data_IF_403484848732
#
_entry.id   IF_403484848732
#
_cell.length_a   1.000
_cell.length_b   1.000
_cell.length_c   1.000
_cell.angle_alpha   90.00
_cell.angle_beta   90.00
_cell.angle_gamma   90.00
#
_symmetry.space_group_name_H-M   'P 1'
#
loop_
_entity.id
_entity.type
_entity.pdbx_description
1 polymer ?
#
# COMPACT_ATOMS: atom_id res chain seq x y z
N UNK A 1 3.96 46.04 -32.96
CA UNK A 1 3.36 45.27 -33.68
C UNK A 1 4.60 44.55 -34.64
N UNK A 2 4.45 42.88 -34.06
CA UNK A 2 5.16 42.34 -35.37
C UNK A 2 4.22 41.49 -35.92
N UNK A 3 4.27 41.20 -37.89
CA UNK A 3 3.68 40.93 -38.31
C UNK A 3 3.77 39.25 -38.09
N UNK A 4 2.63 38.81 -38.63
CA UNK A 4 2.35 36.76 -37.93
C UNK A 4 3.08 36.15 -39.45
N UNK A 5 4.03 35.49 -38.98
CA UNK A 5 4.66 34.15 -39.51
C UNK A 5 3.78 33.03 -40.50
N UNK A 6 3.79 33.09 -41.62
CA UNK A 6 3.08 32.19 -42.78
C UNK A 6 4.13 30.55 -43.01
N UNK A 7 3.88 29.93 -42.23
CA UNK A 7 4.22 28.29 -42.77
C UNK A 7 3.58 27.74 -44.13
N UNK A 8 4.44 27.64 -44.75
CA UNK A 8 3.74 26.49 -46.14
C UNK A 8 4.19 25.12 -45.57
N UNK A 9 3.12 24.25 -45.43
CA UNK A 9 2.93 23.03 -45.40
C UNK A 9 3.09 22.30 -46.71
N UNK A 10 4.27 21.65 -46.94
CA UNK A 10 4.57 20.91 -47.91
C UNK A 10 3.96 19.68 -48.27
N UNK A 11 3.35 19.53 -49.31
CA UNK A 11 2.45 18.35 -49.49
C UNK A 11 3.91 17.22 -50.48
N UNK A 12 4.28 16.05 -49.79
CA UNK A 12 4.86 15.02 -49.85
C UNK A 12 4.89 14.09 -49.57
N UNK A 13 3.95 13.88 -48.96
CA UNK A 13 3.31 12.46 -48.01
C UNK A 13 2.04 11.51 -47.97
N UNK A 14 1.06 11.60 -49.22
CA UNK A 14 0.06 11.41 -49.30
C UNK A 14 0.23 9.98 -50.48
N UNK A 15 1.09 10.22 -51.48
CA UNK A 15 1.07 9.38 -52.79
C UNK A 15 1.47 7.94 -52.25
N UNK A 16 2.30 7.32 -51.31
CA UNK A 16 3.15 6.02 -50.99
C UNK A 16 2.09 5.22 -49.96
N UNK A 17 0.59 5.94 -49.58
CA UNK A 17 0.01 5.22 -48.50
C UNK A 17 -0.91 4.63 -49.64
N UNK A 18 -1.29 4.70 -50.27
CA UNK A 18 -2.48 4.49 -51.56
C UNK A 18 -1.97 3.17 -51.96
N UNK A 19 -0.75 2.99 -52.53
CA UNK A 19 -0.05 1.82 -53.37
C UNK A 19 0.19 0.74 -52.53
N UNK A 20 -0.22 0.61 -51.04
CA UNK A 20 0.67 -0.79 -50.31
C UNK A 20 -1.00 -0.82 -49.99
N UNK A 21 -2.14 -0.85 -49.94
CA UNK A 21 -3.31 -1.23 -49.43
C UNK A 21 -3.79 -1.81 -50.65
N UNK A 22 -4.12 -1.42 -51.78
CA UNK A 22 -3.93 -2.12 -53.31
C UNK A 22 -3.64 -3.39 -53.48
N UNK A 23 -2.75 -3.52 -52.96
CA UNK A 23 -1.63 -4.86 -53.30
C UNK A 23 -2.42 -5.94 -52.29
N UNK A 24 -2.99 -5.90 -51.05
CA UNK A 24 -3.57 -6.28 -50.20
C UNK A 24 -4.40 -7.11 -50.41
N UNK A 25 -6.06 -6.24 -50.83
CA UNK A 25 -6.63 -6.99 -50.72
C UNK A 25 -7.36 -7.73 -52.56
N UNK A 26 -6.34 -7.44 -53.25
CA UNK A 26 -6.25 -8.45 -54.64
C UNK A 26 -5.56 -9.99 -54.46
N UNK A 27 -5.43 -10.71 -53.01
CA UNK A 27 -4.81 -11.91 -52.93
C UNK A 27 -5.96 -12.27 -52.32
N UNK A 28 -6.97 -11.71 -51.68
CA UNK A 28 -7.96 -12.72 -50.76
C UNK A 28 -9.02 -13.00 -51.51
N UNK A 29 -9.18 -12.14 -52.87
CA UNK A 29 -10.52 -13.10 -53.59
C UNK A 29 -10.31 -13.99 -54.56
N UNK A 30 -8.96 -14.55 -54.98
CA UNK A 30 -8.74 -15.68 -55.83
C UNK A 30 -8.88 -17.01 -54.92
N UNK A 31 -8.85 -16.99 -53.99
CA UNK A 31 -8.87 -18.39 -53.05
C UNK A 31 -10.50 -18.70 -53.01
N UNK A 32 -11.65 -18.12 -53.02
CA UNK A 32 -12.59 -18.00 -52.12
C UNK A 32 -13.94 -18.78 -53.89
N UNK A 33 -13.22 -19.03 -54.28
CA UNK A 33 -14.21 -19.52 -55.62
C UNK A 33 -13.98 -20.73 -56.70
N UNK A 34 -13.20 -21.54 -55.91
CA UNK A 34 -12.80 -22.65 -56.62
C UNK A 34 -12.94 -24.00 -55.85
N UNK A 35 -13.46 -23.91 -54.57
CA UNK A 35 -14.26 -25.37 -53.69
C UNK A 35 -15.25 -25.27 -53.66
N UNK A 36 -16.65 -24.97 -54.35
CA UNK A 36 -17.98 -25.19 -54.32
C UNK A 36 -17.99 -26.17 -55.66
N UNK A 37 -18.41 -27.14 -56.03
CA UNK A 37 -19.39 -28.22 -56.45
C UNK A 37 -18.15 -29.23 -57.10
N UNK A 38 -18.00 -29.97 -55.79
CA UNK A 38 -18.08 -31.49 -55.55
C UNK A 38 -17.85 -32.48 -54.58
N UNK A 39 -18.87 -33.50 -54.58
CA UNK A 39 -18.83 -34.80 -53.48
C UNK A 39 -18.85 -34.63 -52.12
N UNK A 40 -18.90 -35.81 -51.38
CA UNK A 40 -20.83 -35.11 -50.75
C UNK A 40 -20.67 -35.69 -49.34
N UNK A 41 -21.83 -34.79 -48.68
CA UNK A 41 -22.32 -35.48 -47.39
C UNK A 41 -21.58 -36.26 -46.15
N UNK A 42 -21.11 -35.31 -45.10
CA UNK A 42 -20.38 -35.36 -43.63
C UNK A 42 -22.03 -35.15 -42.98
N UNK A 43 -23.25 -34.86 -43.44
CA UNK A 43 -24.39 -34.54 -42.72
C UNK A 43 -25.03 -35.76 -41.79
N UNK A 44 -24.54 -36.60 -41.83
CA UNK A 44 -25.46 -37.88 -40.63
C UNK A 44 -24.35 -38.82 -40.02
N UNK A 45 -22.85 -37.90 -39.53
CA UNK A 45 -22.17 -38.12 -38.31
C UNK A 45 -22.12 -36.66 -36.91
N UNK A 46 -23.18 -36.25 -36.88
CA UNK A 46 -23.06 -35.03 -35.91
C UNK A 46 -23.97 -34.93 -34.63
N UNK A 47 -24.88 -35.95 -34.69
CA UNK A 47 -25.46 -36.18 -33.41
C UNK A 47 -25.10 -37.18 -32.70
N UNK A 48 -24.89 -36.71 -31.47
CA UNK A 48 -24.03 -37.69 -30.82
C UNK A 48 -22.84 -37.25 -29.18
N UNK A 49 -22.12 -36.55 -30.39
CA UNK A 49 -21.16 -36.62 -29.45
C UNK A 49 -20.02 -35.70 -28.85
N UNK A 50 -20.71 -33.98 -29.41
CA UNK A 50 -19.65 -32.95 -29.21
C UNK A 50 -20.66 -31.79 -28.56
N UNK A 51 -21.59 -31.86 -27.58
CA UNK A 51 -22.17 -31.29 -26.92
C UNK A 51 -22.22 -30.93 -25.48
N UNK A 52 -21.46 -32.05 -24.96
CA UNK A 52 -21.05 -32.19 -23.31
C UNK A 52 -19.53 -31.58 -23.10
N UNK A 53 -19.00 -30.87 -24.23
CA UNK A 53 -17.32 -31.25 -23.84
C UNK A 53 -17.50 -29.40 -23.58
N UNK A 54 -18.36 -28.48 -23.79
CA UNK A 54 -18.78 -26.75 -24.43
C UNK A 54 -18.99 -26.75 -22.79
N UNK A 55 -20.10 -26.75 -22.65
CA UNK A 55 -20.51 -26.55 -21.04
C UNK A 55 -19.88 -26.74 -19.88
N UNK A 56 -19.02 -28.00 -19.52
CA UNK A 56 -17.88 -28.33 -18.87
C UNK A 56 -16.74 -27.16 -18.53
N UNK A 57 -15.86 -26.59 -19.37
CA UNK A 57 -15.13 -26.12 -19.44
C UNK A 57 -15.96 -24.75 -19.49
N UNK A 58 -16.30 -24.18 -19.87
CA UNK A 58 -17.05 -22.53 -18.93
C UNK A 58 -17.58 -22.92 -18.26
N UNK A 59 -17.73 -23.87 -17.35
CA UNK A 59 -18.21 -23.60 -15.53
C UNK A 59 -17.25 -23.97 -14.94
N UNK A 60 -15.98 -24.48 -15.72
CA UNK A 60 -15.13 -24.59 -14.83
C UNK A 60 -14.07 -22.95 -15.02
N UNK A 61 -14.14 -22.54 -16.08
CA UNK A 61 -13.33 -21.25 -15.89
C UNK A 61 -13.99 -20.11 -15.26
N UNK A 62 -15.23 -20.35 -15.65
CA UNK A 62 -16.27 -19.32 -14.27
C UNK A 62 -15.75 -19.47 -12.91
N UNK A 63 -15.88 -20.38 -12.40
CA UNK A 63 -15.56 -21.15 -11.02
C UNK A 63 -14.55 -20.70 -10.70
N UNK A 64 -13.20 -20.82 -11.22
CA UNK A 64 -11.95 -20.06 -11.09
C UNK A 64 -11.97 -18.61 -10.53
N UNK A 65 -12.53 -17.77 -11.53
CA UNK A 65 -13.23 -16.22 -11.33
C UNK A 65 -14.03 -16.10 -10.71
N UNK A 66 -14.71 -17.01 -9.79
CA UNK A 66 -15.60 -16.70 -8.77
C UNK A 66 -14.53 -16.86 -7.38
N UNK A 67 -13.77 -18.35 -7.39
CA UNK A 67 -12.87 -18.38 -6.67
C UNK A 67 -11.73 -17.29 -6.53
N UNK A 68 -11.09 -16.66 -7.25
CA UNK A 68 -10.36 -15.33 -6.72
C UNK A 68 -11.23 -14.01 -6.78
N UNK A 69 -12.67 -13.78 -6.77
CA UNK A 69 -13.29 -12.78 -6.20
C UNK A 69 -13.98 -13.21 -4.94
N UNK A 70 -13.84 -14.36 -4.55
CA UNK A 70 -14.65 -14.73 -3.15
C UNK A 70 -13.63 -15.34 -1.96
N UNK A 71 -12.11 -14.42 -1.93
CA UNK A 71 -11.38 -14.47 -1.19
C UNK A 71 -12.22 -13.45 0.42
N UNK A 72 -12.12 -14.48 1.01
CA UNK A 72 -12.27 -13.45 2.47
C UNK A 72 -11.53 -12.70 2.83
N UNK A 73 -11.93 -11.15 2.54
CA UNK A 73 -11.13 -10.24 3.11
C UNK A 73 -11.30 -10.62 4.58
N UNK A 74 -10.17 -11.07 5.11
CA UNK A 74 -9.65 -11.32 6.64
C UNK A 74 -9.85 -9.66 6.66
N UNK A 75 -10.89 -9.20 7.06
CA UNK A 75 -11.06 -7.73 7.87
C UNK A 75 -10.65 -8.25 9.44
N UNK A 76 -9.56 -8.06 10.16
CA UNK A 76 -8.98 -8.23 11.09
C UNK A 76 -9.93 -7.18 11.79
N UNK A 77 -11.28 -7.79 12.22
CA UNK A 77 -11.79 -7.04 13.42
C UNK A 77 -11.31 -6.99 14.48
N UNK A 78 -10.17 -6.29 14.98
CA UNK A 78 -9.76 -5.75 15.89
C UNK A 78 -11.31 -5.24 16.68
N UNK A 79 -11.66 -6.31 17.64
CA UNK A 79 -12.73 -5.84 18.42
C UNK A 79 -11.98 -4.74 19.19
N UNK A 80 -12.84 -3.33 19.47
CA UNK A 80 -12.05 -2.32 20.14
C UNK A 80 -12.80 -2.71 21.89
N UNK A 81 -10.91 -3.60 21.78
CA UNK A 81 -11.00 -3.69 23.48
C UNK A 81 -11.40 -2.20 24.58
N UNK A 82 -11.87 -2.19 25.78
CA UNK A 82 -12.30 -1.18 26.50
C UNK A 82 -10.40 -0.73 27.10
N UNK A 83 -9.58 -0.97 26.36
CA UNK A 83 -8.12 -0.10 26.38
C UNK A 83 -7.90 0.90 25.87
N UNK A 84 -8.67 1.76 26.74
CA UNK A 84 -8.74 3.42 26.18
C UNK A 84 -8.07 3.89 27.29
N UNK A 85 -7.26 4.68 27.51
CA UNK A 85 -6.12 5.76 28.61
C UNK A 85 -6.59 7.40 28.71
N UNK A 86 -6.79 7.37 26.78
CA UNK A 86 -7.47 9.03 27.04
C UNK A 86 -8.16 9.15 25.48
N UNK A 87 -8.90 10.73 25.27
CA UNK A 87 -9.36 10.86 24.01
C UNK A 87 -8.80 12.13 23.76
N UNK A 88 -8.45 12.76 22.72
CA UNK A 88 -8.32 13.90 22.27
C UNK A 88 -8.56 14.03 20.93
N UNK A 89 -9.93 15.51 21.08
CA UNK A 89 -10.37 15.83 19.38
C UNK A 89 -10.62 14.39 18.87
N UNK A 90 -11.15 13.30 19.62
CA UNK A 90 -11.56 12.26 19.16
C UNK A 90 -10.60 11.24 18.58
N UNK A 91 -9.34 11.67 18.80
CA UNK A 91 -8.11 10.32 19.04
C UNK A 91 -7.76 9.64 19.87
N UNK A 92 -8.10 8.68 19.97
CA UNK A 92 -7.77 7.59 20.94
C UNK A 92 -6.75 7.25 21.36
N UNK A 93 -6.27 7.92 22.75
CA UNK A 93 -4.94 7.19 23.57
C UNK A 93 -4.91 5.87 23.72
N UNK A 94 -4.11 4.75 23.50
CA UNK A 94 -4.54 3.36 23.91
C UNK A 94 -3.95 2.92 25.25
N UNK A 95 -4.66 2.17 26.26
CA UNK A 95 -3.66 1.38 27.54
C UNK A 95 -2.15 0.97 27.42
N UNK A 96 -1.91 0.62 25.74
CA UNK A 96 -1.16 -0.41 25.22
C UNK A 96 0.14 1.06 25.10
N UNK A 97 -0.12 2.01 24.64
CA UNK A 97 0.73 2.82 24.41
C UNK A 97 1.80 3.53 26.30
N UNK A 98 0.03 4.31 26.10
CA UNK A 98 0.61 4.14 27.70
C UNK A 98 1.25 3.45 28.53
N UNK A 99 1.17 2.21 28.52
CA UNK A 99 2.46 1.67 28.93
C UNK A 99 3.30 0.88 28.50
N UNK A 100 3.59 1.29 27.37
CA UNK A 100 4.88 1.50 26.39
C UNK A 100 5.88 2.41 27.26
N UNK A 101 4.81 3.84 27.38
CA UNK A 101 5.93 5.13 28.07
C UNK A 101 6.23 4.99 29.01
N UNK A 102 5.08 4.67 29.78
CA UNK A 102 5.59 4.10 31.34
C UNK A 102 6.53 3.23 31.58
N UNK A 103 6.85 2.04 30.79
CA UNK A 103 7.89 1.24 30.43
C UNK A 103 9.24 2.07 30.28
N UNK A 104 9.40 3.22 29.06
CA UNK A 104 10.60 3.73 28.86
C UNK A 104 11.10 4.63 30.49
N UNK A 105 9.83 5.73 30.30
CA UNK A 105 10.09 6.11 31.87
C UNK A 105 10.77 5.78 32.93
N UNK A 106 9.95 4.29 33.65
CA UNK A 106 10.77 3.52 34.29
C UNK A 106 11.68 3.16 34.00
N UNK A 107 12.25 2.32 32.97
CA UNK A 107 13.86 2.45 32.22
C UNK A 107 14.59 3.29 32.97
N UNK A 108 14.49 4.59 32.60
CA UNK A 108 14.93 5.95 32.44
C UNK A 108 15.92 5.47 33.88
N UNK A 109 14.78 5.74 35.03
CA UNK A 109 14.55 6.16 36.27
C UNK A 109 15.56 4.46 36.33
N UNK A 110 15.02 3.71 36.28
CA UNK A 110 16.20 2.62 36.86
C UNK A 110 17.47 2.73 36.30
N UNK A 111 17.91 2.99 34.95
CA UNK A 111 19.55 3.17 34.78
C UNK A 111 19.90 4.64 35.13
N UNK A 112 19.49 5.69 35.86
CA UNK A 112 19.60 6.32 36.75
C UNK A 112 19.55 5.99 38.26
N UNK A 113 19.33 4.44 38.69
CA UNK A 113 19.31 4.65 40.21
C UNK A 113 18.43 4.78 41.05
N UNK A 114 17.46 5.14 39.88
CA UNK A 114 16.05 6.11 41.10
C UNK A 114 14.93 5.16 41.20
N UNK A 115 14.23 4.82 42.15
CA UNK A 115 13.29 4.11 42.54
C UNK A 115 12.29 4.66 42.65
N UNK A 116 11.40 5.62 42.28
CA UNK A 116 9.75 6.43 42.82
C UNK A 116 9.14 6.01 43.71
N UNK A 117 8.52 6.55 45.04
CA UNK A 117 8.04 5.81 45.96
C UNK A 117 6.56 6.04 45.33
N UNK A 118 5.78 5.05 45.69
CA UNK A 118 4.38 4.91 45.57
C UNK A 118 3.38 6.51 44.89
N UNK A 119 3.73 7.74 45.98
CA UNK A 119 3.13 9.25 45.18
C UNK A 119 3.86 9.39 44.09
N UNK A 120 5.51 9.04 44.19
CA UNK A 120 5.98 9.61 42.51
C UNK A 120 5.41 8.72 41.34
N UNK A 121 4.94 8.08 41.58
CA UNK A 121 4.29 7.02 40.68
C UNK A 121 3.49 6.93 39.95
N UNK A 122 2.47 7.60 40.89
CA UNK A 122 1.06 8.44 40.30
C UNK A 122 1.40 9.85 39.73
N UNK A 123 2.45 10.65 40.51
CA UNK A 123 2.59 11.66 39.80
C UNK A 123 3.27 11.50 37.99
N UNK A 124 4.11 10.03 38.00
CA UNK A 124 4.66 9.73 36.79
C UNK A 124 3.49 9.56 35.86
N UNK A 125 2.98 8.75 36.48
CA UNK A 125 1.77 8.45 35.26
C UNK A 125 1.04 9.36 34.92
N UNK A 126 0.25 10.69 35.90
CA UNK A 126 0.20 11.76 35.28
C UNK A 126 0.60 12.49 34.21
N UNK A 127 2.00 12.68 34.78
CA UNK A 127 2.69 13.21 33.52
C UNK A 127 3.10 12.72 32.24
N UNK A 128 3.21 11.19 32.19
CA UNK A 128 3.21 10.50 30.92
C UNK A 128 1.56 10.34 30.17
N UNK A 129 0.94 10.06 31.04
CA UNK A 129 -0.61 10.47 30.56
C UNK A 129 -0.77 12.14 29.56
N UNK A 130 -0.21 13.07 30.46
CA UNK A 130 0.06 14.70 29.78
C UNK A 130 0.69 14.42 28.28
N UNK A 131 2.19 14.21 28.60
CA UNK A 131 2.63 13.76 27.54
C UNK A 131 2.30 13.13 26.44
N UNK A 132 1.20 11.83 26.60
CA UNK A 132 0.70 11.66 25.51
C UNK A 132 0.08 12.79 24.72
N UNK A 133 -1.25 13.05 25.60
CA UNK A 133 -1.54 14.15 25.13
C UNK A 133 -1.77 15.72 24.22
N UNK A 134 -0.05 15.63 24.77
CA UNK A 134 0.42 17.32 24.07
C UNK A 134 1.58 16.35 22.97
N UNK A 135 1.64 14.93 22.59
CA UNK A 135 2.28 14.84 21.70
C UNK A 135 0.77 14.45 20.67
N UNK A 136 0.40 13.95 20.84
CA UNK A 136 -1.13 13.83 20.45
C UNK A 136 -1.75 15.27 19.47
N UNK A 137 -1.29 16.02 20.19
CA UNK A 137 -1.91 17.83 19.38
C UNK A 137 -1.12 17.99 18.76
N UNK A 138 0.01 18.06 19.15
CA UNK A 138 1.42 18.21 18.53
C UNK A 138 1.53 17.62 17.04
N UNK A 139 1.39 16.37 16.87
CA UNK A 139 0.99 15.15 15.73
C UNK A 139 -0.24 16.12 15.41
N UNK A 140 -1.82 16.34 15.18
CA UNK A 140 -2.56 16.62 14.98
C UNK A 140 -2.65 18.23 14.54
N UNK A 141 -1.68 19.24 14.72
CA UNK A 141 -1.11 20.53 14.60
C UNK A 141 0.06 20.43 12.99
N UNK A 142 0.73 19.36 13.16
CA UNK A 142 1.69 18.47 12.05
C UNK A 142 0.82 18.71 10.61
N UNK A 143 -0.13 17.51 11.21
CA UNK A 143 -1.05 17.46 10.07
C UNK A 143 -1.74 18.62 9.33
N UNK A 144 -2.28 19.23 9.91
CA UNK A 144 -3.56 20.54 9.70
C UNK A 144 -2.22 21.45 8.96
N UNK A 145 -1.17 21.90 9.48
CA UNK A 145 0.19 22.20 8.72
C UNK A 145 0.48 21.84 7.21
N UNK A 146 0.07 20.20 7.55
CA UNK A 146 0.61 19.57 6.07
C UNK A 146 2.09 19.29 5.66
N UNK A 147 3.28 19.22 7.19
CA UNK A 147 4.03 18.54 7.63
C UNK A 147 4.64 17.75 6.13
N UNK A 148 5.25 17.45 5.55
CA UNK A 148 5.42 15.97 4.60
C UNK A 148 6.98 16.16 5.30
N UNK A 149 7.33 14.65 5.78
CA UNK A 149 8.83 14.42 5.96
C UNK A 149 9.05 13.23 4.98
N UNK A 150 9.68 13.68 4.09
CA UNK A 150 10.88 12.33 3.16
C UNK A 150 11.18 11.62 4.12
N UNK A 151 10.35 9.90 2.73
CA UNK A 151 10.88 9.19 3.91
C UNK A 151 12.42 8.68 3.43
N UNK A 152 13.51 9.30 2.89
CA UNK A 152 14.72 9.12 2.89
C UNK A 152 15.54 9.45 3.87
N UNK A 153 14.88 10.70 4.35
CA UNK A 153 15.13 11.23 6.00
C UNK A 153 15.06 10.08 7.24
N UNK A 154 13.70 10.06 7.05
CA UNK A 154 13.43 8.78 7.67
C UNK A 154 14.67 7.46 7.94
N UNK A 155 14.94 6.76 6.40
CA UNK A 155 15.71 5.83 6.51
C UNK A 155 17.04 6.45 7.03
N UNK A 156 17.31 7.77 6.61
CA UNK A 156 18.55 8.15 7.43
C UNK A 156 18.86 8.21 9.01
N UNK A 157 17.71 8.26 9.37
CA UNK A 157 17.29 8.73 10.88
C UNK A 157 17.47 6.94 11.75
N UNK A 158 16.48 6.07 11.01
CA UNK A 158 16.82 4.42 11.37
C UNK A 158 18.34 4.06 11.01
N UNK A 159 18.79 4.36 10.21
CA UNK A 159 20.35 4.60 10.05
C UNK A 159 21.30 4.58 11.33
N UNK A 160 21.05 5.94 11.51
CA UNK A 160 21.76 6.25 12.65
C UNK A 160 21.51 5.52 13.82
N UNK A 161 20.32 5.29 13.92
CA UNK A 161 20.19 4.19 15.14
C UNK A 161 20.51 3.54 15.06
N UNK A 162 20.53 2.32 14.40
CA UNK A 162 21.40 1.27 14.27
C UNK A 162 22.22 1.43 14.30
N UNK A 163 23.79 2.52 14.09
CA UNK A 163 25.02 2.56 14.45
C UNK A 163 25.15 2.51 16.07
N UNK A 164 24.01 3.09 16.75
CA UNK A 164 23.77 2.75 18.31
C UNK A 164 24.07 1.78 18.86
N UNK A 165 23.94 0.60 18.16
CA UNK A 165 23.86 -1.00 18.41
C UNK A 165 25.04 -1.64 18.24
N UNK A 166 25.72 -2.41 19.20
CA UNK A 166 26.62 -3.38 18.33
C UNK A 166 26.12 -3.92 17.27
N UNK A 167 25.42 -4.92 16.90
CA UNK A 167 24.75 -5.39 15.32
C UNK A 167 23.07 -5.40 15.70
N UNK A 168 22.71 -6.18 14.47
CA UNK A 168 22.08 -5.82 14.13
C UNK A 168 20.76 -6.44 15.12
N UNK A 169 21.28 -7.87 15.43
CA UNK A 169 20.58 -8.49 16.29
C UNK A 169 20.25 -8.10 17.46
N UNK A 170 21.04 -7.50 18.34
CA UNK A 170 20.90 -6.29 19.31
C UNK A 170 19.45 -4.99 19.18
N UNK A 171 19.75 -4.82 17.64
CA UNK A 171 18.48 -3.85 17.56
C UNK A 171 17.12 -4.39 17.73
N UNK A 172 17.29 -5.55 17.07
CA UNK A 172 15.97 -6.56 16.89
C UNK A 172 15.63 -6.90 18.38
N UNK A 173 16.22 -7.53 19.21
CA UNK A 173 16.19 -7.44 20.66
C UNK A 173 15.65 -6.10 21.29
N UNK A 174 16.12 -5.50 21.15
CA UNK A 174 15.45 -3.98 21.73
C UNK A 174 14.26 -3.49 21.18
N UNK A 175 14.14 -3.97 19.85
CA UNK A 175 12.69 -3.61 19.22
C UNK A 175 11.33 -4.33 19.72
N UNK A 176 11.82 -5.72 19.59
CA UNK A 176 10.83 -6.82 20.57
C UNK A 176 10.72 -6.37 21.94
N UNK A 177 11.61 -6.10 22.99
CA UNK A 177 11.42 -5.21 23.90
C UNK A 177 10.84 -4.15 24.26
N UNK A 178 11.04 -3.08 23.45
CA UNK A 178 9.62 -2.51 22.94
C UNK A 178 8.21 -2.66 22.71
N UNK A 179 8.32 -3.62 22.12
CA UNK A 179 7.00 -4.24 21.44
C UNK A 179 6.64 -2.95 19.97
N UNK A 180 7.50 -3.12 19.47
CA UNK A 180 7.75 -2.20 18.19
C UNK A 180 8.10 -3.47 16.55
N UNK A 181 7.09 -3.55 15.99
CA UNK A 181 7.94 -4.05 14.23
C UNK A 181 8.70 -2.91 13.65
N UNK A 182 9.51 -3.29 13.02
CA UNK A 182 10.43 -1.74 12.47
C UNK A 182 9.09 -0.78 11.57
N UNK A 183 8.73 -1.32 11.07
CA UNK A 183 7.61 -0.22 10.40
C UNK A 183 6.69 0.34 11.14
N UNK A 184 6.32 -0.15 12.27
CA UNK A 184 5.78 0.91 13.05
C UNK A 184 6.88 2.15 13.81
N UNK A 185 8.28 1.33 14.03
CA UNK A 185 9.20 2.35 14.36
C UNK A 185 9.58 3.13 13.43
N UNK A 186 9.34 2.65 12.01
CA UNK A 186 9.31 4.04 10.93
C UNK A 186 8.34 5.25 11.20
N UNK A 187 6.73 4.62 11.10
CA UNK A 187 6.13 6.06 11.21
C UNK A 187 6.33 6.11 12.34
N UNK A 188 6.69 5.86 13.92
CA UNK A 188 6.92 6.81 14.99
C UNK A 188 8.51 7.74 14.72
N UNK A 189 9.12 7.07 13.78
CA UNK A 189 9.83 8.39 13.62
C UNK A 189 9.91 9.63 12.55
N UNK A 190 8.92 9.15 11.79
CA UNK A 190 8.23 9.67 10.81
C UNK A 190 7.00 11.19 11.41
N UNK A 191 6.65 10.45 12.44
CA UNK A 191 5.58 11.31 13.22
C UNK A 191 6.39 11.94 13.65
N UNK A 192 6.94 12.05 14.55
CA UNK A 192 8.48 11.98 15.35
C UNK A 192 9.06 13.63 15.13
N UNK A 193 9.12 13.77 13.41
CA UNK A 193 10.04 14.81 12.45
C UNK A 193 9.30 15.27 11.93
N UNK A 194 7.62 15.27 11.35
CA UNK A 194 6.92 16.09 11.28
C UNK A 194 6.34 16.65 12.72
N UNK A 195 6.60 16.93 13.94
CA UNK A 195 6.33 17.61 15.27
C UNK A 195 7.68 18.35 14.88
N UNK A 196 8.60 17.61 15.12
CA UNK A 196 9.80 18.74 15.06
C UNK A 196 9.85 20.00 14.24
N UNK A 197 9.18 19.82 13.45
CA UNK A 197 9.36 20.86 11.91
C UNK A 197 8.01 22.21 12.66
N UNK A 198 6.78 21.41 13.30
CA UNK A 198 6.34 22.61 13.79
C UNK A 198 6.89 23.84 14.39
#
# INVERSE_FOLDING_TARGET
MTPPYKAKRTKKKKKTLDLLFYSYKRVFTKVKDCTRDNLPTLKERKKGMLKKIGGFYWATVVALVIFIFFSPVFADEKKPSDNKAAEVNGSIITQTQFDTEMSRVKERLSSSGQTPSKSQTEEIKKEVLQTLIDRELLLQESVEKKIAVEDSSVDEQITSLKKRFPDDAKYKEWLTKMGFAENELKARIKEEMAIKQL
#
